data_IF_562636110214
#
_entry.id   IF_562636110214
#
_cell.length_a   1.000
_cell.length_b   1.000
_cell.length_c   1.000
_cell.angle_alpha   90.00
_cell.angle_beta   90.00
_cell.angle_gamma   90.00
#
_symmetry.space_group_name_H-M   'P 1'
#
loop_
_entity.id
_entity.type
_entity.pdbx_description
1 polymer ?
#
# COMPACT_ATOMS: atom_id res chain seq x y z
N UNK A 1 -32.04 9.61 -57.00
CA UNK A 1 -31.31 10.04 -56.43
C UNK A 1 -32.08 10.45 -55.17
N UNK A 2 -31.42 9.93 -54.36
CA UNK A 2 -31.08 10.51 -52.52
C UNK A 2 -29.98 10.06 -51.56
N UNK A 3 -28.80 10.18 -51.80
CA UNK A 3 -27.63 10.24 -51.11
C UNK A 3 -28.57 10.89 -50.01
N UNK A 4 -28.32 10.43 -48.73
CA UNK A 4 -28.22 11.02 -47.60
C UNK A 4 -26.50 11.16 -47.23
N UNK A 5 -26.33 12.04 -46.89
CA UNK A 5 -24.53 12.35 -46.24
C UNK A 5 -24.96 12.03 -44.73
N UNK A 6 -23.82 11.12 -44.58
CA UNK A 6 -23.51 11.33 -42.86
C UNK A 6 -22.74 12.18 -42.73
N UNK A 7 -22.90 12.92 -41.60
CA UNK A 7 -22.00 14.40 -41.53
C UNK A 7 -20.36 13.90 -40.92
N UNK A 8 -19.43 14.12 -41.48
CA UNK A 8 -18.14 13.53 -41.52
C UNK A 8 -18.02 14.54 -39.63
N UNK A 9 -18.26 15.10 -38.91
CA UNK A 9 -18.15 15.72 -37.60
C UNK A 9 -18.14 14.39 -36.43
N UNK A 10 -19.29 13.23 -36.43
CA UNK A 10 -19.37 12.77 -35.92
C UNK A 10 -18.31 11.22 -35.47
N UNK A 11 -17.21 11.31 -37.08
CA UNK A 11 -16.05 10.00 -37.41
C UNK A 11 -15.01 10.69 -36.07
N UNK A 12 -14.52 12.26 -36.54
CA UNK A 12 -13.67 12.83 -35.84
C UNK A 12 -13.49 13.01 -34.40
N UNK A 13 -14.96 12.97 -33.93
CA UNK A 13 -15.46 12.97 -32.71
C UNK A 13 -14.87 11.50 -31.49
N UNK A 14 -14.87 10.60 -32.58
CA UNK A 14 -14.89 9.22 -32.11
C UNK A 14 -13.35 8.96 -31.85
N UNK A 15 -12.64 9.31 -32.76
CA UNK A 15 -10.96 9.30 -32.64
C UNK A 15 -10.27 9.92 -31.56
N UNK A 16 -10.67 11.44 -31.26
CA UNK A 16 -10.08 12.34 -30.61
C UNK A 16 -10.48 11.64 -28.92
N UNK A 17 -11.76 11.31 -28.77
CA UNK A 17 -12.06 10.49 -27.24
C UNK A 17 -11.38 9.63 -26.88
N UNK A 18 -10.92 8.76 -27.26
CA UNK A 18 -10.03 7.58 -26.91
C UNK A 18 -8.57 8.02 -26.52
N UNK A 19 -8.09 9.04 -26.55
CA UNK A 19 -6.55 9.72 -26.54
C UNK A 19 -6.07 10.32 -25.33
N UNK A 20 -7.02 9.71 -24.14
CA UNK A 20 -6.62 10.26 -22.70
C UNK A 20 -6.95 9.16 -21.95
N UNK A 21 -5.72 7.95 -21.41
CA UNK A 21 -5.89 7.46 -20.30
C UNK A 21 -4.97 5.96 -20.58
N UNK A 22 -4.21 6.13 -21.26
CA UNK A 22 -2.81 4.73 -22.00
C UNK A 22 -1.92 5.59 -21.31
N UNK A 23 -1.58 5.24 -19.65
CA UNK A 23 0.44 5.04 -19.50
C UNK A 23 0.91 4.52 -20.08
N UNK A 24 2.13 5.62 -20.69
CA UNK A 24 2.70 3.99 -21.99
C UNK A 24 3.35 3.29 -21.27
N UNK A 25 3.12 2.17 -21.96
CA UNK A 25 3.63 0.98 -21.49
C UNK A 25 5.18 0.53 -20.61
N UNK A 26 5.35 1.44 -21.71
CA UNK A 26 7.18 2.31 -21.05
C UNK A 26 7.31 1.71 -19.48
N UNK A 27 6.43 3.04 -19.21
CA UNK A 27 6.24 3.85 -18.15
C UNK A 27 6.23 2.63 -16.77
N UNK A 28 5.21 1.72 -17.13
CA UNK A 28 4.51 0.96 -16.64
C UNK A 28 5.38 -0.44 -16.21
N UNK A 29 6.23 -0.71 -17.20
CA UNK A 29 7.03 -1.86 -17.08
C UNK A 29 8.17 -1.51 -16.73
N UNK A 30 8.72 -0.19 -16.48
CA UNK A 30 9.64 0.59 -15.19
C UNK A 30 9.52 0.56 -14.27
N UNK A 31 7.83 0.91 -13.97
CA UNK A 31 7.04 0.83 -12.16
C UNK A 31 7.21 -0.75 -12.07
N UNK A 32 6.76 -1.46 -12.25
CA UNK A 32 6.72 -2.95 -12.16
C UNK A 32 8.29 -3.34 -11.64
N UNK A 33 8.68 -3.36 -12.80
CA UNK A 33 10.86 -3.57 -12.59
C UNK A 33 10.65 -2.86 -11.02
N UNK A 34 11.24 -1.46 -10.92
CA UNK A 34 11.28 -0.76 -9.83
C UNK A 34 10.58 -1.81 -8.83
N UNK A 35 9.45 -1.55 -8.65
CA UNK A 35 8.59 -2.45 -7.67
C UNK A 35 8.82 -3.98 -7.28
N UNK A 36 9.73 -4.86 -8.60
CA UNK A 36 10.26 -5.85 -8.38
C UNK A 36 11.63 -5.74 -7.56
N UNK A 37 12.56 -4.67 -7.94
CA UNK A 37 13.44 -4.41 -7.49
C UNK A 37 13.75 -4.34 -5.87
N UNK A 38 12.46 -3.52 -5.73
CA UNK A 38 12.51 -2.97 -4.27
C UNK A 38 12.22 -4.24 -3.43
N UNK A 39 11.34 -5.11 -3.38
CA UNK A 39 10.36 -6.14 -3.15
C UNK A 39 11.80 -7.13 -2.56
N UNK A 40 12.35 -7.31 -3.46
CA UNK A 40 13.19 -8.62 -3.46
C UNK A 40 14.75 -7.96 -3.04
N UNK A 41 15.02 -6.63 -2.89
CA UNK A 41 15.86 -5.88 -2.02
C UNK A 41 15.34 -5.91 -0.32
N UNK A 42 14.02 -5.84 -0.30
CA UNK A 42 13.62 -5.68 0.79
C UNK A 42 13.69 -7.52 1.48
N UNK A 43 13.44 -8.10 0.93
CA UNK A 43 13.13 -9.74 1.44
C UNK A 43 15.19 -10.23 1.93
N UNK A 44 15.76 -9.66 0.43
CA UNK A 44 17.09 -9.83 0.12
C UNK A 44 17.75 -9.17 2.28
N UNK A 45 17.41 -8.07 2.49
CA UNK A 45 17.68 -7.39 4.16
C UNK A 45 16.99 -8.40 5.07
N UNK A 46 16.28 -9.06 4.84
CA UNK A 46 15.41 -10.08 5.67
C UNK A 46 16.07 -11.15 5.99
N UNK A 47 16.19 -11.73 5.24
CA UNK A 47 17.14 -12.99 5.34
C UNK A 47 18.49 -12.90 5.52
N UNK A 48 19.35 -11.31 5.17
CA UNK A 48 20.46 -11.14 6.03
C UNK A 48 20.68 -11.27 7.78
N UNK A 49 19.16 -10.19 8.09
CA UNK A 49 18.67 -9.79 8.94
C UNK A 49 18.64 -11.61 10.37
N UNK A 50 17.78 -12.41 9.20
CA UNK A 50 17.89 -13.37 10.00
C UNK A 50 19.24 -14.65 10.18
N UNK A 51 19.89 -14.28 9.68
CA UNK A 51 21.72 -14.43 9.71
C UNK A 51 22.57 -13.99 11.01
N UNK A 52 22.25 -13.03 10.63
CA UNK A 52 23.33 -11.78 11.31
C UNK A 52 22.67 -11.58 12.90
N UNK A 53 21.35 -11.73 12.95
CA UNK A 53 20.70 -11.53 14.48
C UNK A 53 20.64 -10.21 14.63
N UNK A 54 19.71 -9.26 15.42
CA UNK A 54 19.80 -8.34 15.82
C UNK A 54 20.40 -8.25 17.47
N UNK A 55 21.48 -7.75 18.10
CA UNK A 55 21.53 -7.52 18.97
C UNK A 55 21.03 -6.40 19.97
N UNK A 56 20.64 -5.57 19.06
CA UNK A 56 19.62 -4.33 20.02
C UNK A 56 18.48 -4.95 20.44
N UNK A 57 18.32 -5.56 19.32
CA UNK A 57 16.61 -6.74 20.12
C UNK A 57 16.92 -7.79 20.62
N UNK A 58 18.29 -8.12 20.90
CA UNK A 58 18.29 -9.02 21.58
C UNK A 58 18.04 -10.35 21.19
N UNK A 59 18.10 -10.39 19.88
CA UNK A 59 17.17 -11.30 19.09
C UNK A 59 18.83 -12.52 18.25
N UNK A 60 19.17 -13.58 18.31
CA UNK A 60 20.88 -14.18 18.32
C UNK A 60 20.41 -14.53 16.52
N UNK A 61 21.26 -14.50 15.84
CA UNK A 61 20.84 -14.83 14.66
C UNK A 61 21.63 -16.50 14.40
N UNK A 62 20.86 -17.30 13.06
CA UNK A 62 20.03 -18.28 13.00
C UNK A 62 21.16 -18.72 11.58
N UNK A 63 21.26 -19.90 11.18
CA UNK A 63 21.61 -20.37 10.48
C UNK A 63 20.34 -20.22 9.01
N UNK A 64 20.20 -19.88 8.00
CA UNK A 64 19.04 -20.44 7.02
C UNK A 64 18.55 -21.50 6.87
N UNK A 65 17.31 -21.65 6.83
CA UNK A 65 16.96 -22.86 6.50
C UNK A 65 17.13 -23.11 5.05
N UNK A 66 17.12 -24.48 4.55
CA UNK A 66 17.55 -24.76 2.83
C UNK A 66 16.38 -24.09 2.27
N UNK A 67 15.39 -23.87 2.33
CA UNK A 67 14.44 -23.31 1.40
C UNK A 67 14.69 -21.58 1.61
N UNK A 68 15.24 -21.23 2.71
CA UNK A 68 15.28 -19.35 2.59
C UNK A 68 17.25 -19.15 1.84
N UNK A 69 17.76 -20.38 1.90
CA UNK A 69 19.13 -20.04 1.34
C UNK A 69 18.89 -20.36 -0.51
N UNK A 70 17.91 -21.45 -0.83
CA UNK A 70 17.59 -21.40 -2.11
C UNK A 70 16.52 -19.62 -2.60
N UNK A 71 15.97 -19.17 -1.57
CA UNK A 71 15.57 -17.91 -1.62
C UNK A 71 16.05 -16.94 -1.98
N UNK A 72 17.26 -16.83 -1.42
CA UNK A 72 18.52 -15.74 -1.18
C UNK A 72 19.36 -15.93 -2.78
N UNK A 73 19.56 -17.08 -2.78
CA UNK A 73 19.99 -17.19 -4.22
C UNK A 73 19.30 -17.25 -5.30
N UNK A 74 17.90 -17.38 -5.44
CA UNK A 74 16.75 -16.86 -6.17
C UNK A 74 16.94 -15.38 -6.87
N UNK A 75 16.56 -14.88 -5.44
CA UNK A 75 16.67 -13.27 -5.70
C UNK A 75 17.99 -12.50 -5.85
N UNK A 76 19.15 -12.99 -5.55
CA UNK A 76 20.40 -12.32 -5.96
C UNK A 76 20.58 -12.33 -7.47
N UNK A 77 19.93 -13.83 -8.16
CA UNK A 77 20.03 -13.92 -9.67
C UNK A 77 18.99 -12.65 -10.18
N UNK A 78 17.57 -13.14 -9.91
CA UNK A 78 16.64 -12.04 -10.34
C UNK A 78 16.67 -10.73 -9.99
N UNK A 79 16.87 -10.20 -9.00
CA UNK A 79 17.93 -8.50 -9.32
C UNK A 79 18.77 -8.41 -10.02
N UNK A 80 19.70 -9.38 -10.41
CA UNK A 80 21.14 -9.01 -10.98
C UNK A 80 20.91 -8.42 -12.61
N UNK A 81 19.48 -9.72 -12.89
CA UNK A 81 19.01 -9.93 -14.46
C UNK A 81 18.41 -8.65 -14.51
N UNK A 82 17.33 -8.10 -13.17
CA UNK A 82 16.42 -6.95 -13.48
C UNK A 82 17.36 -5.56 -13.41
N UNK A 83 18.34 -5.75 -12.92
CA UNK A 83 19.18 -3.50 -13.29
C UNK A 83 20.88 -4.25 -13.43
N UNK A 84 21.24 -4.89 -14.46
CA UNK A 84 22.24 -5.55 -14.99
C UNK A 84 23.74 -4.30 -14.73
N UNK A 85 23.31 -3.14 -14.97
CA UNK A 85 24.59 -2.17 -14.81
C UNK A 85 24.38 -1.35 -13.29
N UNK A 86 23.89 -1.47 -12.04
CA UNK A 86 23.46 -0.96 -10.97
C UNK A 86 24.00 -2.05 -10.18
N UNK A 87 23.61 -3.56 -10.54
CA UNK A 87 24.42 -4.61 -9.55
C UNK A 87 25.38 -5.06 -9.45
N UNK A 88 26.40 -4.40 -10.24
CA UNK A 88 27.97 -4.90 -9.96
C UNK A 88 28.72 -3.94 -9.30
N UNK A 89 27.83 -2.64 -8.99
CA UNK A 89 28.20 -1.46 -8.33
C UNK A 89 27.64 -1.92 -6.93
N UNK A 90 26.51 -2.76 -6.92
CA UNK A 90 26.32 -2.43 -5.09
C UNK A 90 27.05 -3.53 -4.04
N UNK A 91 27.32 -2.76 -2.79
CA UNK A 91 27.89 -3.30 -1.79
C UNK A 91 27.59 -4.82 -1.74
N UNK A 92 26.69 -5.34 -2.13
CA UNK A 92 26.20 -7.12 -2.52
C UNK A 92 26.48 -8.13 -3.30
N UNK A 93 27.74 -7.03 -4.22
CA UNK A 93 28.73 -8.12 -4.85
C UNK A 93 30.09 -8.00 -4.63
N UNK A 94 30.03 -7.43 -3.72
CA UNK A 94 31.56 -7.52 -3.00
C UNK A 94 31.85 -9.44 -2.53
N UNK A 95 32.91 -9.81 -2.93
CA UNK A 95 33.54 -11.10 -2.66
C UNK A 95 33.58 -11.87 -1.32
N UNK A 96 33.46 -10.72 -0.39
CA UNK A 96 33.08 -10.98 1.18
C UNK A 96 31.96 -11.23 1.90
N UNK A 97 31.27 -9.92 0.63
CA UNK A 97 29.95 -9.86 1.11
C UNK A 97 29.29 -11.63 0.30
N UNK A 98 29.69 -12.28 -0.65
CA UNK A 98 29.13 -13.21 -1.36
C UNK A 98 29.43 -14.48 -0.07
N UNK A 99 31.08 -14.32 0.50
CA UNK A 99 31.00 -15.57 1.38
C UNK A 99 30.50 -15.27 2.86
N UNK A 100 29.81 -14.22 2.88
CA UNK A 100 29.10 -14.06 4.10
C UNK A 100 28.24 -14.84 3.88
N UNK A 101 27.39 -14.51 2.71
CA UNK A 101 26.29 -15.47 2.34
C UNK A 101 26.29 -16.76 2.24
N UNK A 102 27.49 -17.57 1.63
CA UNK A 102 27.90 -19.07 1.86
C UNK A 102 27.96 -19.48 3.06
N UNK A 103 28.18 -19.01 3.71
CA UNK A 103 28.34 -18.69 5.64
C UNK A 103 26.96 -19.39 6.10
N UNK A 104 25.99 -18.30 5.35
CA UNK A 104 24.64 -18.58 5.97
C UNK A 104 23.68 -19.26 5.60
N UNK A 105 23.81 -19.48 4.09
CA UNK A 105 23.34 -20.58 3.64
C UNK A 105 23.87 -22.00 3.40
N UNK A 106 25.22 -22.78 4.15
CA UNK A 106 26.26 -23.78 4.01
C UNK A 106 26.32 -23.68 2.48
N UNK A 107 27.18 -24.42 2.54
CA UNK A 107 27.36 -25.70 1.16
C UNK A 107 27.14 -26.50 0.62
N UNK A 108 26.29 -27.51 0.27
CA UNK A 108 26.37 -29.15 0.29
C UNK A 108 27.33 -29.46 -0.53
N UNK A 109 27.80 -28.61 -1.37
CA UNK A 109 29.15 -29.54 -2.26
C UNK A 109 30.23 -29.61 -1.58
N UNK A 110 30.33 -28.74 -0.66
CA UNK A 110 31.58 -28.71 0.31
C UNK A 110 31.72 -29.18 1.53
N UNK A 111 30.39 -29.70 1.63
CA UNK A 111 30.06 -29.97 3.68
C UNK A 111 29.79 -29.04 4.32
N UNK A 112 29.91 -27.80 4.18
CA UNK A 112 30.19 -26.88 5.49
C UNK A 112 28.80 -26.74 5.38
N UNK A 113 28.64 -26.89 6.72
CA UNK A 113 27.39 -26.39 7.45
C UNK A 113 26.51 -25.04 7.35
N UNK A 114 25.48 -24.50 7.69
CA UNK A 114 25.07 -23.53 7.76
C UNK A 114 25.45 -22.58 8.67
N UNK A 115 26.08 -21.43 8.89
CA UNK A 115 25.75 -21.17 10.51
C UNK A 115 25.25 -19.23 10.79
N UNK A 116 25.32 -19.26 12.00
CA UNK A 116 24.95 -17.63 11.99
C UNK A 116 26.31 -16.68 12.14
N UNK A 117 26.56 -15.98 11.76
CA UNK A 117 27.64 -14.78 11.45
C UNK A 117 28.37 -14.50 13.15
N UNK A 118 28.94 -14.47 13.22
CA UNK A 118 29.97 -14.03 14.32
C UNK A 118 30.15 -12.72 14.86
N UNK A 119 30.43 -12.05 15.70
CA UNK A 119 29.96 -10.30 15.88
C UNK A 119 31.32 -10.21 15.21
N UNK A 120 32.12 -10.22 15.22
CA UNK A 120 33.25 -9.89 14.25
C UNK A 120 32.92 -10.14 12.59
N UNK A 121 32.80 -11.33 12.28
CA UNK A 121 31.76 -11.40 10.51
C UNK A 121 31.03 -10.15 10.07
N UNK A 122 30.43 -9.94 11.35
CA UNK A 122 28.54 -9.14 11.60
C UNK A 122 29.70 -7.68 11.44
N UNK A 123 30.00 -7.35 12.13
CA UNK A 123 30.82 -5.92 11.68
C UNK A 123 31.99 -5.65 10.61
N UNK A 124 32.39 -6.33 10.09
CA UNK A 124 32.97 -6.96 8.81
C UNK A 124 31.90 -6.42 7.76
N UNK A 125 31.18 -7.57 7.91
CA UNK A 125 29.82 -7.53 6.60
C UNK A 125 29.28 -5.73 6.74
N UNK A 126 29.03 -5.38 8.13
CA UNK A 126 28.51 -4.26 8.58
C UNK A 126 29.01 -2.94 7.77
N UNK A 127 30.71 -3.25 7.84
CA UNK A 127 31.43 -2.00 7.20
C UNK A 127 31.76 -1.78 5.79
N UNK A 128 31.64 -3.35 5.37
CA UNK A 128 31.28 -3.41 3.76
C UNK A 128 30.31 -2.50 3.27
N UNK A 129 29.19 -2.85 3.78
CA UNK A 129 27.79 -2.44 3.46
C UNK A 129 28.06 -0.52 3.66
N UNK A 130 28.57 -0.23 4.42
CA UNK A 130 28.60 1.26 5.22
C UNK A 130 29.31 1.77 4.00
N UNK A 131 30.47 1.47 3.74
CA UNK A 131 31.28 1.70 2.48
C UNK A 131 30.12 1.95 0.85
N UNK A 132 29.32 3.00 0.99
CA UNK A 132 28.89 3.17 -0.69
C UNK A 132 29.63 3.99 -1.12
N UNK A 133 30.20 3.72 -2.50
CA UNK A 133 30.89 5.21 -3.35
C UNK A 133 29.70 6.19 -3.46
N UNK A 134 30.35 7.23 -3.24
CA UNK A 134 29.40 8.29 -3.47
C UNK A 134 28.79 8.71 -4.80
N UNK A 135 28.78 8.38 -5.87
CA UNK A 135 28.53 8.19 -7.69
C UNK A 135 28.15 6.96 -8.28
N UNK A 136 26.61 6.56 -7.83
CA UNK A 136 26.03 6.50 -8.71
C UNK A 136 25.84 7.90 -9.70
N UNK A 137 25.76 7.53 -10.98
CA UNK A 137 25.59 8.32 -12.13
C UNK A 137 24.22 8.66 -12.01
N UNK A 138 23.30 9.55 -11.87
CA UNK A 138 21.97 10.14 -11.94
C UNK A 138 21.57 9.81 -13.48
N UNK A 139 21.04 8.63 -13.61
CA UNK A 139 20.28 8.20 -15.19
C UNK A 139 19.53 9.56 -15.58
N UNK A 140 20.29 10.42 -16.43
CA UNK A 140 19.49 11.62 -17.04
C UNK A 140 18.17 11.19 -17.52
N UNK A 141 17.53 12.02 -17.39
CA UNK A 141 16.21 11.92 -18.16
C UNK A 141 14.77 10.88 -17.53
N UNK A 142 14.88 11.73 -16.42
CA UNK A 142 13.27 11.85 -15.41
C UNK A 142 12.89 12.44 -14.44
N UNK A 143 12.63 13.36 -14.48
CA UNK A 143 11.96 14.35 -13.26
C UNK A 143 10.98 13.70 -12.67
N UNK A 144 11.17 13.08 -11.33
CA UNK A 144 10.41 12.85 -10.85
C UNK A 144 11.01 11.93 -9.77
N UNK A 145 11.06 11.76 -8.15
CA UNK A 145 11.13 11.45 -6.98
C UNK A 145 11.18 10.35 -6.97
N UNK A 146 11.91 9.02 -7.60
CA UNK A 146 12.12 7.63 -7.23
C UNK A 146 13.57 6.82 -8.10
N UNK A 147 14.31 6.55 -7.19
CA UNK A 147 15.64 6.28 -7.97
C UNK A 147 16.76 6.05 -6.65
N UNK A 148 16.75 6.84 -5.36
CA UNK A 148 18.08 6.73 -4.74
C UNK A 148 17.28 5.65 -4.01
N UNK A 149 18.02 4.12 -4.23
CA UNK A 149 17.66 2.89 -3.63
C UNK A 149 18.13 2.98 -2.24
N UNK A 150 17.30 3.27 -1.02
CA UNK A 150 17.96 3.48 0.23
C UNK A 150 18.33 2.11 0.99
N UNK A 151 19.93 2.56 0.83
CA UNK A 151 20.67 1.15 1.49
C UNK A 151 21.15 1.80 3.29
N UNK A 152 20.38 3.06 3.13
CA UNK A 152 20.32 3.49 4.98
C UNK A 152 19.91 2.35 6.01
N UNK A 153 20.52 1.70 6.62
CA UNK A 153 19.49 0.84 7.63
C UNK A 153 19.81 2.59 8.87
N UNK A 154 18.47 2.32 9.52
CA UNK A 154 18.75 3.32 11.22
C UNK A 154 18.94 2.72 11.82
N UNK A 155 20.29 2.98 11.87
CA UNK A 155 21.36 2.77 13.83
C UNK A 155 22.82 2.82 13.48
N UNK A 156 23.64 3.23 13.12
CA UNK A 156 24.54 3.27 14.08
C UNK A 156 25.30 4.65 14.05
N UNK A 157 25.46 5.41 15.46
CA UNK A 157 25.86 6.70 15.57
C UNK A 157 26.99 6.27 16.62
N UNK A 158 28.06 5.94 16.77
CA UNK A 158 28.95 7.22 17.73
C UNK A 158 30.57 6.23 17.48
N UNK A 159 31.65 6.65 17.64
CA UNK A 159 32.88 6.53 17.47
C UNK A 159 34.06 7.25 16.82
N UNK A 160 33.94 8.56 16.96
CA UNK A 160 34.96 9.57 17.63
C UNK A 160 36.63 9.22 17.11
N UNK A 161 37.04 10.00 15.86
CA UNK A 161 37.99 10.62 16.17
C UNK A 161 38.02 11.65 16.72
N UNK A 162 39.26 11.78 17.27
CA UNK A 162 39.93 12.91 18.70
C UNK A 162 40.08 14.10 17.03
N UNK A 163 39.72 15.42 17.08
CA UNK A 163 40.30 16.23 16.97
C UNK A 163 39.94 17.73 18.05
N UNK A 164 40.84 18.07 18.22
CA UNK A 164 41.26 19.00 19.37
C UNK A 164 40.22 20.09 19.79
N UNK A 165 39.73 20.02 21.11
CA UNK A 165 38.78 20.88 21.39
C UNK A 165 39.17 22.69 22.09
N UNK A 166 39.70 23.11 20.12
CA UNK A 166 40.22 24.20 20.89
C UNK A 166 40.01 25.90 20.13
N UNK A 167 38.55 25.43 19.15
CA UNK A 167 37.82 26.19 18.25
C UNK A 167 36.36 26.02 18.77
N UNK A 168 35.70 25.77 19.72
CA UNK A 168 34.10 25.39 19.52
C UNK A 168 33.40 27.00 19.13
N UNK A 169 32.88 27.36 17.92
CA UNK A 169 32.05 28.38 17.60
C UNK A 169 30.36 28.34 18.17
N UNK A 170 30.16 29.15 19.11
CA UNK A 170 28.88 29.32 19.61
C UNK A 170 27.65 29.05 18.30
N UNK A 171 28.28 29.97 17.21
CA UNK A 171 27.42 29.89 16.29
C UNK A 171 27.44 28.65 15.40
N UNK A 172 28.27 27.57 15.32
CA UNK A 172 28.16 26.16 14.70
C UNK A 172 26.97 25.57 15.77
N UNK A 173 27.28 25.61 17.11
CA UNK A 173 26.88 24.82 18.28
C UNK A 173 25.17 24.61 17.77
N UNK A 174 24.97 26.52 17.63
CA UNK A 174 23.50 26.72 17.27
C UNK A 174 22.88 26.15 16.11
N UNK A 175 23.62 26.02 15.11
CA UNK A 175 23.28 25.62 13.83
C UNK A 175 23.07 24.24 14.02
N UNK A 176 23.72 23.50 14.36
CA UNK A 176 24.24 22.35 14.70
C UNK A 176 22.54 21.81 15.02
N UNK A 177 22.36 22.34 16.61
CA UNK A 177 20.89 22.31 17.43
C UNK A 177 19.76 22.40 16.29
N UNK A 178 19.73 23.83 15.52
CA UNK A 178 18.73 23.78 14.51
C UNK A 178 18.43 22.95 13.47
N UNK A 179 19.52 22.18 12.77
CA UNK A 179 19.77 20.96 12.12
C UNK A 179 19.32 19.72 13.05
N UNK A 180 19.65 19.46 14.30
CA UNK A 180 19.22 18.53 14.55
C UNK A 180 17.53 18.24 15.22
N UNK A 181 16.75 19.98 15.76
CA UNK A 181 15.43 20.06 15.72
C UNK A 181 14.78 19.77 14.32
N UNK A 182 15.80 20.02 13.21
CA UNK A 182 14.47 19.98 11.99
C UNK A 182 14.55 18.48 11.15
N UNK A 183 15.60 17.93 11.49
CA UNK A 183 15.81 16.47 11.63
C UNK A 183 14.88 15.61 12.62
N UNK A 184 14.62 15.87 13.74
CA UNK A 184 13.76 14.96 14.39
C UNK A 184 11.94 15.60 13.99
N UNK A 185 12.06 16.38 13.77
CA UNK A 185 10.62 16.92 12.91
C UNK A 185 10.17 16.41 11.71
N UNK A 186 10.97 16.26 11.10
CA UNK A 186 11.33 15.75 9.80
C UNK A 186 10.93 14.07 10.19
N UNK A 187 11.84 12.97 10.63
CA UNK A 187 11.63 11.94 11.92
C UNK A 187 10.49 11.53 12.19
N UNK A 188 10.00 12.76 12.94
CA UNK A 188 8.45 12.49 13.57
C UNK A 188 7.51 12.54 12.08
N UNK A 189 7.87 13.52 11.03
CA UNK A 189 6.87 13.14 10.45
C UNK A 189 6.71 11.81 9.57
N UNK A 190 7.88 11.20 9.13
CA UNK A 190 8.19 10.44 8.69
C UNK A 190 7.70 9.29 9.20
N UNK A 191 7.72 8.95 10.33
CA UNK A 191 6.98 8.04 12.14
C UNK A 191 5.34 8.03 11.22
N UNK A 192 5.04 9.33 11.32
CA UNK A 192 3.41 9.24 11.53
C UNK A 192 3.24 8.81 10.00
N UNK A 193 3.64 9.01 8.81
CA UNK A 193 3.29 8.15 7.35
C UNK A 193 3.49 7.36 7.40
N UNK A 194 4.15 6.53 7.90
CA UNK A 194 5.23 5.08 8.45
C UNK A 194 3.45 4.56 9.09
N UNK A 195 3.13 5.11 9.92
CA UNK A 195 1.94 4.85 11.19
C UNK A 195 1.01 4.90 10.55
N UNK A 196 0.27 5.75 9.42
CA UNK A 196 -0.54 5.91 8.67
C UNK A 196 -0.52 4.67 7.59
N UNK A 197 0.46 4.88 6.84
CA UNK A 197 0.65 3.04 6.22
C UNK A 197 0.19 2.02 6.63
N UNK A 198 1.11 1.67 7.62
CA UNK A 198 0.68 0.45 8.15
C UNK A 198 -0.75 0.29 8.80
N UNK A 199 -1.40 1.15 9.41
CA UNK A 199 -2.86 1.65 10.07
C UNK A 199 -3.80 1.33 8.69
N UNK A 200 -3.74 1.87 7.63
CA UNK A 200 -4.47 1.08 6.36
C UNK A 200 -4.15 0.08 5.69
N UNK A 201 -2.89 -0.34 5.80
CA UNK A 201 -2.50 -1.88 5.80
C UNK A 201 -3.18 -2.87 6.40
N UNK A 202 -3.38 -2.77 7.82
CA UNK A 202 -3.89 -3.72 8.48
C UNK A 202 -5.46 -3.37 8.46
N UNK A 203 -6.35 -2.00 8.15
CA UNK A 203 -7.56 -1.91 7.70
C UNK A 203 -7.78 -2.66 6.57
N UNK A 204 -6.92 -2.78 5.91
CA UNK A 204 -7.45 -3.23 4.39
C UNK A 204 -6.84 -5.04 4.57
N UNK A 205 -6.47 -5.63 5.31
CA UNK A 205 -6.27 -7.26 5.89
C UNK A 205 -7.08 -7.08 6.65
N UNK A 206 -7.63 -6.70 7.47
CA UNK A 206 -8.87 -6.90 8.10
C UNK A 206 -10.14 -7.41 7.36
N UNK A 207 -10.55 -5.86 6.18
CA UNK A 207 -11.31 -5.77 5.48
C UNK A 207 -11.41 -6.94 4.36
N UNK A 208 -10.33 -7.85 3.93
CA UNK A 208 -10.27 -8.77 3.04
C UNK A 208 -10.27 -9.84 4.01
N UNK A 209 -9.79 -10.17 5.25
CA UNK A 209 -10.46 -11.55 5.99
C UNK A 209 -11.88 -11.36 6.07
N UNK A 210 -12.46 -10.67 6.79
CA UNK A 210 -13.98 -10.31 6.70
C UNK A 210 -14.97 -10.81 5.17
N UNK A 211 -14.14 -9.88 4.36
CA UNK A 211 -14.76 -11.04 3.64
C UNK A 211 -14.75 -12.20 3.01
N UNK A 212 -13.46 -12.76 3.46
CA UNK A 212 -13.25 -14.49 2.94
C UNK A 212 -14.07 -15.41 3.74
N UNK A 213 -13.68 -14.53 5.24
CA UNK A 213 -14.88 -15.55 6.25
C UNK A 213 -16.11 -15.44 6.00
N UNK A 214 -16.68 -14.23 5.45
CA UNK A 214 -18.20 -14.50 4.96
C UNK A 214 -18.24 -15.07 3.48
N UNK A 215 -17.18 -14.94 2.91
CA UNK A 215 -17.12 -16.54 1.94
C UNK A 215 -17.15 -17.55 1.98
N UNK A 216 -16.35 -17.89 3.33
CA UNK A 216 -16.66 -19.43 3.86
C UNK A 216 -17.44 -19.41 4.05
N UNK A 217 -18.51 -18.75 4.99
CA UNK A 217 -19.81 -18.90 5.82
C UNK A 217 -20.70 -19.34 4.65
N UNK A 218 -20.56 -18.20 3.81
CA UNK A 218 -21.66 -18.63 2.71
C UNK A 218 -21.24 -20.01 1.95
N UNK A 219 -20.13 -20.33 1.72
CA UNK A 219 -20.14 -21.68 1.14
C UNK A 219 -20.22 -22.97 2.15
N UNK A 220 -20.14 -22.38 3.44
CA UNK A 220 -20.42 -23.41 4.57
C UNK A 220 -21.84 -23.62 4.90
N UNK A 221 -22.72 -22.86 4.87
CA UNK A 221 -24.41 -22.75 4.81
C UNK A 221 -24.66 -23.39 3.68
N UNK A 222 -24.36 -23.25 2.60
CA UNK A 222 -24.39 -24.00 0.80
C UNK A 222 -24.49 -25.09 0.86
N UNK A 223 -23.10 -25.68 1.77
CA UNK A 223 -22.67 -27.27 2.10
C UNK A 223 -23.92 -28.10 2.75
N UNK A 224 -24.33 -27.45 3.81
CA UNK A 224 -25.16 -27.85 4.98
C UNK A 224 -26.55 -28.23 4.57
N UNK A 225 -27.00 -27.01 2.67
CA UNK A 225 -28.31 -27.27 2.62
C UNK A 225 -28.23 -28.23 1.34
N UNK A 226 -26.96 -28.25 1.26
CA UNK A 226 -26.77 -29.32 -0.26
C UNK A 226 -26.87 -30.58 0.82
N UNK A 227 -26.79 -30.70 1.95
CA UNK A 227 -26.44 -32.28 3.07
C UNK A 227 -27.91 -32.09 3.44
N UNK A 228 -28.25 -31.36 3.78
CA UNK A 228 -29.82 -31.05 4.38
C UNK A 228 -30.66 -31.29 3.15
N UNK A 229 -30.87 -31.19 1.97
CA UNK A 229 -31.53 -31.75 0.51
C UNK A 229 -31.44 -33.27 0.61
N UNK A 230 -30.02 -33.61 0.45
CA UNK A 230 -29.93 -35.17 0.48
C UNK A 230 -30.67 -36.09 1.47
N UNK A 231 -30.67 -35.20 2.82
CA UNK A 231 -30.94 -35.87 3.73
C UNK A 231 -32.71 -36.09 3.55
N UNK A 232 -33.01 -35.57 3.52
CA UNK A 232 -34.63 -35.12 2.62
C UNK A 232 -34.78 -35.73 1.29
N UNK A 233 -34.00 -36.43 0.06
CA UNK A 233 -34.18 -36.95 -1.19
C UNK A 233 -34.06 -38.05 -0.45
N UNK A 234 -32.92 -38.70 0.84
CA UNK A 234 -33.02 -39.94 1.08
C UNK A 234 -34.24 -40.42 1.71
N UNK A 235 -34.74 -39.53 2.90
CA UNK A 235 -35.87 -40.07 3.88
C UNK A 235 -37.27 -39.91 2.97
N UNK A 236 -37.08 -39.28 1.63
CA UNK A 236 -38.41 -39.65 0.61
C UNK A 236 -38.01 -40.90 0.27
N UNK A 237 -36.94 -40.94 -0.17
CA UNK A 237 -36.51 -42.70 -0.81
C UNK A 237 -36.87 -43.82 -0.32
N UNK A 238 -36.66 -43.39 1.42
CA UNK A 238 -37.27 -44.93 1.94
C UNK A 238 -38.81 -44.57 2.42
N UNK A 239 -39.33 -43.51 1.88
CA UNK A 239 -40.92 -43.79 2.33
C UNK A 239 -41.33 -44.24 1.03
N UNK A 240 -41.14 -43.83 -0.30
CA UNK A 240 -41.12 -44.66 -1.25
C UNK A 240 -41.60 -46.06 -1.08
N UNK A 241 -40.06 -46.71 -0.89
CA UNK A 241 -39.81 -47.60 -0.43
C UNK A 241 -40.71 -48.94 0.85
N UNK A 242 -40.46 -47.87 1.77
CA UNK A 242 -41.82 -48.17 2.79
C UNK A 242 -43.49 -48.20 1.72
N UNK A 243 -43.61 -47.49 1.26
CA UNK A 243 -44.99 -47.38 0.84
C UNK A 243 -45.00 -48.62 -0.71
N UNK A 244 -44.02 -48.84 -1.47
CA UNK A 244 -43.86 -50.05 -2.33
C UNK A 244 -43.58 -51.28 -1.90
N UNK A 245 -43.60 -51.52 -0.66
CA UNK A 245 -43.98 -53.19 0.44
C UNK A 245 -45.20 -52.37 1.00
N UNK A 246 -45.42 -51.35 1.61
CA UNK A 246 -47.32 -51.74 1.67
C UNK A 246 -47.63 -52.48 0.74
N UNK A 247 -47.62 -51.58 -0.69
CA UNK A 247 -48.15 -51.94 -1.73
C UNK A 247 -48.17 -53.80 -1.91
N UNK A 248 -46.87 -54.15 -2.06
CA UNK A 248 -46.73 -55.43 -2.22
C UNK A 248 -47.49 -56.41 -1.41
N UNK A 249 -47.76 -56.05 -0.02
CA UNK A 249 -47.98 -56.46 1.32
C UNK A 249 -49.69 -56.77 0.86
N UNK A 250 -50.00 -55.49 0.31
CA UNK A 250 -52.02 -55.57 0.06
C UNK A 250 -52.16 -56.51 -0.93
N UNK A 251 -51.45 -56.77 -2.06
CA UNK A 251 -51.20 -57.40 -3.02
C UNK A 251 -51.23 -58.59 -2.57
N UNK A 252 -50.21 -59.11 -2.05
CA UNK A 252 -50.46 -60.48 -1.25
C UNK A 252 -51.57 -61.02 -0.58
N UNK A 253 -51.81 -60.31 0.26
CA UNK A 253 -53.35 -60.41 0.54
C UNK A 253 -54.11 -60.35 -0.23
N UNK A 254 -54.89 -60.17 -1.54
CA UNK A 254 -55.78 -60.40 -2.09
C UNK A 254 -54.86 -61.36 -2.94
N UNK A 255 -54.33 -61.74 -3.40
CA UNK A 255 -53.85 -63.04 -4.10
C UNK A 255 -53.75 -64.15 -3.30
N UNK A 256 -54.13 -63.82 -2.18
CA UNK A 256 -54.39 -65.29 -0.77
C UNK A 256 -55.64 -65.97 -0.90
N UNK A 257 -56.12 -66.59 -1.48
CA UNK A 257 -57.18 -68.08 -2.27
C UNK A 257 -57.80 -67.80 -1.01
N UNK A 258 -59.46 -67.70 -1.04
CA UNK A 258 -60.44 -67.70 -0.06
C UNK A 258 -60.36 -68.89 0.79
N UNK A 259 -60.29 -69.48 1.67
CA UNK A 259 -60.59 -70.84 2.45
C UNK A 259 -61.84 -70.66 1.93
N UNK A 260 -62.10 -72.51 1.01
CA UNK A 260 -63.71 -72.76 0.45
C UNK A 260 -63.89 -73.52 1.48
N UNK A 261 -65.09 -73.19 1.74
CA UNK A 261 -66.21 -74.22 2.65
C UNK A 261 -67.43 -75.00 1.67
N UNK A 262 -67.56 -76.35 1.72
CA UNK A 262 -68.34 -76.77 1.19
C UNK A 262 -70.34 -76.86 1.29
N UNK A 263 -70.94 -76.43 0.42
CA UNK A 263 -72.23 -76.38 0.49
C UNK A 263 -73.37 -77.73 0.70
N UNK A 264 -74.41 -77.25 1.55
CA UNK A 264 -75.54 -78.16 1.51
C UNK A 264 -76.99 -77.45 1.11
N UNK A 265 -78.06 -78.54 0.44
CA UNK A 265 -79.29 -77.51 -0.49
C UNK A 265 -80.79 -77.84 0.48
N UNK A 266 -81.47 -76.72 0.10
CA UNK A 266 -82.87 -76.97 -0.04
C UNK A 266 -83.62 -75.94 -0.71
N UNK A 267 -85.20 -75.78 -1.18
CA UNK A 267 -85.20 -74.71 -2.00
C UNK A 267 -86.48 -74.10 -1.37
N UNK A 268 -86.49 -73.83 0.00
CA UNK A 268 -87.44 -72.65 1.02
C UNK A 268 -85.49 -71.47 0.76
N UNK A 269 -84.65 -71.82 0.74
CA UNK A 269 -83.45 -71.05 0.31
C UNK A 269 -83.56 -69.76 -0.40
N UNK A 270 -84.39 -70.17 -1.22
CA UNK A 270 -84.59 -69.57 -2.86
C UNK A 270 -84.94 -67.73 -2.81
N UNK A 271 -86.41 -68.15 -1.99
CA UNK A 271 -86.85 -66.82 -1.40
C UNK A 271 -86.22 -65.78 -0.72
N UNK A 272 -85.77 -66.05 0.63
CA UNK A 272 -84.35 -66.05 1.56
C UNK A 272 -83.33 -65.60 0.84
N UNK A 273 -83.17 -66.26 0.05
CA UNK A 273 -81.57 -66.26 -1.04
C UNK A 273 -82.22 -64.18 -1.58
N UNK A 274 -83.10 -64.46 -2.36
CA UNK A 274 -83.70 -63.57 -3.20
C UNK A 274 -84.09 -61.98 -2.15
N UNK A 275 -84.15 -62.13 -0.73
CA UNK A 275 -84.16 -60.89 0.01
C UNK A 275 -83.14 -60.88 0.71
N UNK A 276 -82.37 -61.63 0.74
CA UNK A 276 -80.75 -61.57 1.31
C UNK A 276 -80.04 -60.87 0.18
N UNK A 277 -80.22 -61.15 -1.09
CA UNK A 277 -79.31 -60.90 -2.52
C UNK A 277 -79.86 -59.21 -2.69
N UNK A 278 -81.11 -58.90 -2.20
CA UNK A 278 -81.56 -57.66 -2.28
C UNK A 278 -80.87 -56.80 -1.28
N UNK A 279 -81.19 -57.29 0.11
CA UNK A 279 -80.25 -57.01 1.60
C UNK A 279 -78.52 -56.82 1.38
N UNK A 280 -78.36 -57.39 0.24
CA UNK A 280 -76.26 -57.47 0.27
C UNK A 280 -76.38 -56.50 -0.76
N UNK A 281 -77.25 -56.43 -2.13
CA UNK A 281 -77.63 -55.06 -2.90
C UNK A 281 -77.64 -53.31 -2.22
N UNK A 282 -78.84 -53.61 -1.33
CA UNK A 282 -78.86 -52.40 -0.82
C UNK A 282 -77.86 -52.27 0.46
N UNK A 283 -76.81 -52.50 0.72
CA UNK A 283 -75.70 -52.87 1.89
C UNK A 283 -74.65 -52.42 0.89
N UNK A 284 -74.33 -53.25 -0.17
CA UNK A 284 -73.58 -52.76 -1.40
C UNK A 284 -73.82 -51.28 -1.81
N UNK A 285 -74.99 -50.86 -1.95
CA UNK A 285 -75.09 -49.42 -2.85
C UNK A 285 -74.75 -48.42 -1.25
N UNK A 286 -75.14 -49.12 0.03
CA UNK A 286 -74.82 -48.57 1.57
C UNK A 286 -72.99 -48.38 1.31
N UNK A 287 -72.60 -49.07 0.92
CA UNK A 287 -70.84 -49.22 1.22
C UNK A 287 -70.63 -48.65 -0.08
N UNK A 288 -70.87 -48.72 -1.00
CA UNK A 288 -70.56 -47.44 -2.03
C UNK A 288 -70.74 -46.00 -1.76
N UNK A 289 -72.03 -45.65 -1.91
CA UNK A 289 -72.18 -44.18 -1.34
C UNK A 289 -70.94 -43.96 0.00
N UNK A 290 -70.98 -44.53 0.97
CA UNK A 290 -69.81 -44.23 2.00
C UNK A 290 -68.61 -44.31 1.50
N UNK A 291 -67.92 -45.18 0.63
CA UNK A 291 -67.19 -44.83 -0.08
C UNK A 291 -66.54 -43.29 -0.84
N UNK A 292 -68.17 -43.36 -1.72
CA UNK A 292 -68.24 -41.90 -2.27
C UNK A 292 -67.78 -41.05 -1.26
N UNK A 293 -68.46 -40.76 0.00
CA UNK A 293 -67.87 -39.42 0.84
C UNK A 293 -67.18 -39.71 0.91
N UNK A 294 -65.87 -40.97 1.45
CA UNK A 294 -65.05 -41.02 2.08
C UNK A 294 -63.88 -40.67 1.16
N UNK A 295 -63.72 -40.42 -0.34
CA UNK A 295 -63.05 -40.18 -1.75
C UNK A 295 -63.41 -38.80 -1.21
N UNK A 296 -65.15 -38.26 -1.61
CA UNK A 296 -64.78 -36.61 -1.88
C UNK A 296 -63.77 -35.94 -0.41
N UNK A 297 -64.18 -36.62 0.79
CA UNK A 297 -63.73 -35.96 2.08
C UNK A 297 -61.90 -36.52 1.76
N UNK A 298 -61.14 -37.30 1.29
CA UNK A 298 -60.31 -37.32 1.07
C UNK A 298 -59.77 -36.08 0.11
N UNK A 299 -60.63 -36.06 -1.21
CA UNK A 299 -60.23 -34.96 -2.52
C UNK A 299 -60.10 -33.35 -1.58
N UNK A 300 -61.24 -33.26 -0.70
CA UNK A 300 -61.16 -32.28 0.22
C UNK A 300 -60.32 -31.59 0.71
N UNK A 301 -59.79 -32.59 1.71
CA UNK A 301 -58.83 -32.62 2.29
C UNK A 301 -57.39 -32.49 1.73
N UNK A 302 -57.29 -33.11 0.44
CA UNK A 302 -56.02 -32.82 -0.87
C UNK A 302 -55.93 -31.16 -1.10
N UNK A 303 -57.47 -31.12 -1.50
CA UNK A 303 -57.77 -29.20 -1.98
C UNK A 303 -57.19 -28.78 -0.77
N UNK A 304 -57.21 -28.69 0.48
CA UNK A 304 -57.18 -27.81 1.68
C UNK A 304 -55.82 -27.67 1.64
N UNK A 305 -54.46 -28.54 1.95
CA UNK A 305 -53.68 -29.33 2.19
C UNK A 305 -52.94 -28.81 1.23
N UNK A 306 -53.53 -28.59 -0.10
CA UNK A 306 -52.00 -28.02 -1.24
C UNK A 306 -52.49 -26.42 -1.70
N UNK A 307 -53.96 -25.86 -1.60
CA UNK A 307 -53.93 -24.48 -1.11
C UNK A 307 -53.16 -23.64 0.25
N UNK A 308 -53.25 -24.58 0.85
CA UNK A 308 -52.00 -23.95 2.15
C UNK A 308 -50.74 -24.19 2.06
N UNK A 309 -50.22 -25.34 1.18
CA UNK A 309 -49.03 -25.20 0.22
C UNK A 309 -48.68 -23.89 -0.65
N UNK A 310 -49.56 -23.79 -1.49
CA UNK A 310 -49.65 -22.76 -2.18
C UNK A 310 -49.53 -21.15 -1.61
N UNK A 311 -49.95 -21.18 -0.47
CA UNK A 311 -50.47 -19.76 -0.38
C UNK A 311 -49.25 -19.34 1.26
N UNK A 312 -48.14 -20.83 1.38
CA UNK A 312 -47.03 -20.54 1.99
C UNK A 312 -46.18 -20.22 1.13
N UNK A 313 -46.06 -20.83 -0.17
CA UNK A 313 -45.23 -20.90 -1.13
C UNK A 313 -45.48 -19.27 -1.70
N UNK A 314 -46.57 -18.34 -1.91
CA UNK A 314 -46.95 -17.13 -2.30
C UNK A 314 -46.32 -16.63 -0.92
N UNK A 315 -46.43 -16.45 0.18
CA UNK A 315 -45.61 -15.62 1.32
C UNK A 315 -44.52 -15.65 1.09
N UNK A 316 -43.60 -16.78 1.19
CA UNK A 316 -42.27 -17.06 1.22
C UNK A 316 -41.67 -16.19 0.01
N UNK A 317 -42.48 -16.13 -1.66
CA UNK A 317 -42.03 -15.19 -2.58
C UNK A 317 -42.02 -13.90 -2.47
N UNK A 318 -43.02 -13.62 -1.76
CA UNK A 318 -43.56 -11.84 -1.46
C UNK A 318 -42.11 -11.21 -0.09
N UNK A 319 -42.39 -12.41 0.86
CA UNK A 319 -40.92 -11.52 1.77
C UNK A 319 -39.71 -11.66 0.99
N UNK A 320 -39.30 -13.09 0.02
CA UNK A 320 -37.79 -13.14 -0.36
C UNK A 320 -38.09 -11.97 -1.54
N UNK A 321 -39.09 -11.41 -2.06
CA UNK A 321 -39.12 -10.50 -2.95
C UNK A 321 -38.68 -8.91 -2.41
N UNK A 322 -39.39 -8.65 -0.90
CA UNK A 322 -39.33 -7.81 0.24
C UNK A 322 -37.98 -7.58 0.57
N UNK A 323 -37.23 -8.32 0.88
CA UNK A 323 -36.28 -8.49 1.10
C UNK A 323 -35.05 -8.36 0.31
N UNK A 324 -35.17 -8.92 -1.08
CA UNK A 324 -34.60 -7.79 -1.91
C UNK A 324 -34.98 -6.86 -2.49
N UNK A 325 -35.63 -6.06 -2.47
CA UNK A 325 -36.18 -4.85 -2.78
C UNK A 325 -35.56 -3.83 -1.62
N UNK A 326 -35.52 -4.35 -0.47
CA UNK A 326 -34.81 -3.18 0.50
C UNK A 326 -33.43 -3.40 0.53
N UNK A 327 -32.65 -4.29 0.49
CA UNK A 327 -31.84 -4.64 0.36
C UNK A 327 -30.98 -3.57 -1.29
N UNK A 328 -31.36 -3.95 -2.33
CA UNK A 328 -31.54 -2.64 -3.18
C UNK A 328 -31.63 -1.37 -2.82
N UNK A 329 -32.30 -0.64 -2.19
CA UNK A 329 -32.32 0.02 -2.09
C UNK A 329 -31.14 0.96 -0.84
N UNK A 330 -31.18 -0.10 0.32
CA UNK A 330 -29.94 0.20 0.94
C UNK A 330 -28.65 0.53 0.59
N UNK A 331 -28.43 -0.57 -0.60
CA UNK A 331 -27.42 -0.80 -1.50
C UNK A 331 -27.31 0.98 -2.24
N UNK A 332 -28.13 1.41 -2.83
CA UNK A 332 -28.54 2.65 -3.64
C UNK A 332 -27.99 3.89 -2.90
N UNK A 333 -28.60 3.99 -1.48
CA UNK A 333 -28.39 4.66 -0.76
C UNK A 333 -27.26 4.86 0.28
N UNK A 334 -26.73 3.57 0.39
CA UNK A 334 -25.16 3.87 0.87
C UNK A 334 -23.95 3.82 -0.35
N UNK A 335 -24.08 3.68 -1.81
CA UNK A 335 -23.69 4.09 -2.66
C UNK A 335 -23.93 6.06 -2.56
N UNK A 336 -24.61 6.50 -2.99
CA UNK A 336 -25.05 7.81 -2.81
C UNK A 336 -24.28 8.59 -1.73
N UNK A 337 -24.06 8.23 -0.51
CA UNK A 337 -23.35 8.62 0.32
C UNK A 337 -21.82 8.55 0.11
N UNK A 338 -21.87 7.05 0.28
CA UNK A 338 -20.10 7.29 -0.49
C UNK A 338 -19.41 8.62 -1.47
N UNK A 339 -20.67 8.60 -2.60
CA UNK A 339 -20.43 9.59 -3.80
C UNK A 339 -20.29 11.22 -3.12
N UNK A 340 -21.20 11.31 -1.72
CA UNK A 340 -21.63 12.22 -1.77
C UNK A 340 -20.11 13.13 -0.67
N UNK A 341 -19.77 11.79 0.28
CA UNK A 341 -18.61 12.35 1.33
C UNK A 341 -17.42 12.08 0.37
N UNK A 342 -17.15 11.71 -1.02
CA UNK A 342 -15.94 11.84 -1.96
C UNK A 342 -15.77 13.21 -2.49
N UNK A 343 -16.95 13.29 -2.47
CA UNK A 343 -17.19 15.04 -3.12
C UNK A 343 -16.62 15.68 -1.97
N UNK A 344 -17.18 15.61 -1.27
CA UNK A 344 -16.62 16.49 0.07
C UNK A 344 -15.87 16.55 0.17
N UNK A 345 -14.66 15.57 0.66
CA UNK A 345 -12.84 15.18 0.42
C UNK A 345 -12.40 16.01 -0.39
N UNK A 346 -12.85 15.86 -1.50
CA UNK A 346 -12.40 16.37 -2.87
C UNK A 346 -12.38 18.00 -2.77
N UNK A 347 -13.57 18.43 -2.35
CA UNK A 347 -13.52 19.96 -2.14
C UNK A 347 -12.67 20.57 -0.87
N UNK A 348 -12.40 19.76 0.34
CA UNK A 348 -11.84 20.28 0.86
C UNK A 348 -10.60 19.84 0.83
N UNK A 349 -10.45 19.32 0.07
CA UNK A 349 -8.52 19.13 -0.16
C UNK A 349 -8.20 20.26 -1.46
N UNK A 350 -9.08 20.57 -2.60
CA UNK A 350 -8.67 21.92 -3.05
C UNK A 350 -9.06 23.49 -2.40
N UNK A 351 -9.68 22.90 -1.54
CA UNK A 351 -9.76 24.55 -0.51
C UNK A 351 -8.54 24.51 0.21
N UNK A 352 -8.27 23.35 0.79
CA UNK A 352 -6.68 23.68 1.88
C UNK A 352 -5.49 23.51 0.95
N UNK A 353 -5.75 23.26 -0.52
CA UNK A 353 -4.47 23.42 -1.07
C UNK A 353 -4.11 25.25 -1.86
N UNK A 354 -5.79 25.74 -1.91
CA UNK A 354 -5.44 26.90 -1.76
C UNK A 354 -4.93 27.80 -0.86
N UNK A 355 -5.54 27.48 0.08
CA UNK A 355 -5.55 28.28 1.58
C UNK A 355 -3.79 28.14 1.87
N UNK A 356 -3.60 27.25 1.38
CA UNK A 356 -1.78 26.81 1.79
C UNK A 356 -0.55 27.48 0.95
N UNK A 357 -1.37 27.63 -0.50
CA UNK A 357 -0.13 28.04 -1.25
C UNK A 357 -0.63 30.07 -1.13
N UNK A 358 -2.03 30.49 -1.44
CA UNK A 358 -2.11 31.73 -0.24
C UNK A 358 -1.41 31.86 0.81
N UNK A 359 -0.83 31.38 1.64
CA UNK A 359 0.02 31.32 2.76
C UNK A 359 1.74 30.85 2.43
N UNK A 360 1.89 30.16 1.40
CA UNK A 360 3.38 30.67 0.75
C UNK A 360 3.83 31.70 0.15
N UNK A 361 2.27 32.38 -0.68
CA UNK A 361 2.77 33.46 -1.80
C UNK A 361 2.87 34.54 -0.43
N UNK A 362 2.10 34.69 1.09
CA UNK A 362 1.91 35.43 1.71
C UNK A 362 3.48 35.88 2.54
N UNK A 363 4.01 35.00 2.71
CA UNK A 363 5.57 34.48 3.30
C UNK A 363 7.00 34.80 2.57
N UNK A 364 6.81 34.20 1.04
CA UNK A 364 7.89 34.73 0.72
C UNK A 364 7.67 35.90 -0.05
N UNK A 365 6.97 36.86 -0.31
CA UNK A 365 6.83 38.15 -0.34
C UNK A 365 7.16 38.70 1.22
N UNK A 366 6.68 38.41 2.24
CA UNK A 366 7.57 39.16 3.45
C UNK A 366 8.79 38.61 3.57
N UNK A 367 9.81 37.56 3.16
CA UNK A 367 10.73 37.37 2.95
C UNK A 367 11.52 38.18 2.13
N UNK A 368 10.87 38.35 0.89
CA UNK A 368 11.62 39.00 -0.29
C UNK A 368 12.09 40.77 0.48
N UNK A 369 11.03 40.98 1.45
CA UNK A 369 10.88 42.96 1.99
C UNK A 369 11.79 42.52 2.76
N UNK A 370 11.78 41.56 3.60
CA UNK A 370 13.01 41.59 5.10
C UNK A 370 13.88 41.33 4.50
N UNK A 371 14.70 40.70 3.30
CA UNK A 371 16.04 40.61 2.92
C UNK A 371 16.20 41.57 2.09
N UNK A 372 15.26 42.65 1.39
CA UNK A 372 15.99 43.83 0.63
C UNK A 372 16.29 44.84 1.90
N UNK A 373 15.37 44.75 3.13
CA UNK A 373 15.74 45.60 4.27
C UNK A 373 16.71 45.07 5.32
N UNK A 374 17.31 43.84 5.11
CA UNK A 374 18.89 43.46 5.66
C UNK A 374 19.67 43.97 4.61
N UNK A 375 19.71 43.52 3.05
CA UNK A 375 20.78 44.76 2.28
C UNK A 375 20.89 46.29 2.30
N UNK A 376 19.41 46.98 2.27
CA UNK A 376 19.69 48.50 2.51
C UNK A 376 20.30 48.51 3.77
N UNK A 377 20.22 48.30 4.63
CA UNK A 377 20.97 48.20 6.45
C UNK A 377 22.37 48.03 6.21
N UNK A 378 22.75 46.91 5.05
CA UNK A 378 24.48 46.34 5.49
C UNK A 378 24.94 47.49 4.29
N UNK A 379 24.46 47.74 3.27
CA UNK A 379 24.57 48.44 2.36
C UNK A 379 24.92 50.31 3.21
N UNK A 380 24.25 50.45 3.57
CA UNK A 380 24.24 51.89 4.62
C UNK A 380 25.11 51.76 5.82
N UNK A 381 25.72 50.25 6.37
CA UNK A 381 26.61 50.12 7.26
C UNK A 381 28.02 50.17 6.61
N UNK A 382 28.38 49.50 5.74
CA UNK A 382 29.47 49.53 4.86
C UNK A 382 29.74 51.28 3.94
N UNK A 383 28.83 51.70 3.80
CA UNK A 383 28.96 53.39 3.34
C UNK A 383 29.30 53.97 4.85
N UNK A 384 29.14 54.01 5.79
CA UNK A 384 29.88 54.48 6.72
C UNK A 384 30.85 54.07 7.69
N UNK A 385 31.28 52.84 7.05
CA UNK A 385 32.46 52.54 7.73
C UNK A 385 33.29 52.61 7.08
N UNK A 386 33.05 53.15 5.37
CA UNK A 386 34.12 53.57 4.50
C UNK A 386 34.55 54.62 4.65
N UNK A 387 33.72 55.61 4.92
CA UNK A 387 33.65 57.25 5.44
C UNK A 387 34.64 57.25 6.80
N UNK A 388 34.46 56.63 7.91
CA UNK A 388 34.96 56.33 9.03
C UNK A 388 36.53 56.27 8.68
N UNK A 389 36.86 55.11 7.70
CA UNK A 389 38.73 54.64 7.20
C UNK A 389 38.76 55.91 6.75
N UNK A 390 38.30 56.79 5.43
CA UNK A 390 38.82 57.91 4.79
C UNK A 390 39.06 58.61 5.40
N UNK A 391 37.79 59.06 6.62
CA UNK A 391 38.49 60.23 7.45
C UNK A 391 39.55 59.99 8.39
N UNK A 392 39.76 58.69 8.89
CA UNK A 392 41.11 58.32 9.36
C UNK A 392 42.19 58.24 8.62
N UNK A 393 42.49 57.88 7.39
CA UNK A 393 43.13 57.94 6.56
C UNK A 393 43.84 59.31 6.46
N UNK A 394 42.91 60.66 6.45
CA UNK A 394 43.07 61.94 5.80
C UNK A 394 43.62 62.19 7.37
N UNK A 395 43.42 62.05 8.39
CA UNK A 395 43.96 62.94 9.63
C UNK A 395 45.28 62.15 9.74
N UNK A 396 45.30 60.75 9.51
CA UNK A 396 47.00 60.35 9.54
C UNK A 396 47.89 60.87 8.66
N UNK A 397 47.10 61.05 6.94
CA UNK A 397 48.13 61.98 6.17
C UNK A 397 48.61 62.97 6.64
N UNK A 398 47.49 63.69 6.89
CA UNK A 398 48.12 65.67 7.49
C UNK A 398 49.08 65.39 8.32
N UNK A 399 48.53 64.42 9.74
CA UNK A 399 49.42 64.31 10.51
C UNK A 399 51.14 64.10 10.35
N UNK A 400 51.34 62.79 9.36
CA UNK A 400 52.64 62.37 8.32
C UNK A 400 52.95 64.01 7.75
N UNK A 401 52.20 64.58 7.01
CA UNK A 401 52.81 66.31 6.71
C UNK A 401 52.84 67.16 7.48
N UNK A 402 52.51 67.47 8.29
CA UNK A 402 52.92 68.27 9.56
C UNK A 402 54.13 67.42 10.24
N UNK A 403 54.50 66.27 10.45
CA UNK A 403 55.86 65.89 11.12
C UNK A 403 56.78 66.26 9.82
N UNK A 404 56.95 66.01 8.82
CA UNK A 404 57.77 66.12 7.41
C UNK A 404 57.77 67.81 7.35
N UNK A 405 56.76 68.63 7.61
CA UNK A 405 57.10 70.31 7.52
C UNK A 405 58.19 70.61 8.82
N UNK A 406 58.22 69.81 9.94
CA UNK A 406 58.55 70.07 11.16
C UNK A 406 59.94 69.50 10.82
N UNK A 407 60.40 68.75 10.61
CA UNK A 407 61.73 68.04 10.34
C UNK A 407 62.58 68.28 9.37
N UNK A 408 61.72 68.88 8.08
CA UNK A 408 62.06 70.12 6.91
C UNK A 408 62.64 71.31 7.72
N UNK A 409 61.87 71.99 8.40
CA UNK A 409 62.31 73.35 9.68
C UNK A 409 63.30 73.29 10.49
N UNK A 410 63.39 72.01 11.11
CA UNK A 410 64.27 71.69 11.99
C UNK A 410 65.62 71.44 10.94
N UNK A 411 65.77 71.06 9.86
CA UNK A 411 66.69 70.84 9.09
C UNK A 411 67.34 71.88 8.49
N UNK A 412 66.78 72.84 8.20
CA UNK A 412 66.81 74.34 7.53
C UNK A 412 67.24 75.67 8.99
N UNK A 413 67.04 75.13 9.83
CA UNK A 413 67.55 75.72 11.37
C UNK A 413 69.34 75.30 11.43
N UNK A 414 68.90 74.07 10.85
CA UNK A 414 71.03 73.06 10.64
C UNK A 414 71.59 73.65 9.60
N UNK A 415 71.21 74.21 9.06
CA UNK A 415 71.96 74.27 7.77
C UNK A 415 72.93 75.77 7.50
N UNK A 416 73.90 75.82 7.74
CA UNK A 416 75.03 77.47 7.77
C UNK A 416 74.50 77.91 6.39
N UNK A 417 74.99 79.47 6.33
CA UNK A 417 74.56 79.94 5.26
C UNK A 417 75.79 79.62 4.19
N UNK A 418 75.35 79.82 3.09
CA UNK A 418 76.37 79.61 1.97
C UNK A 418 77.27 80.62 1.84
N UNK A 419 78.71 80.21 2.11
CA UNK A 419 80.07 80.69 1.83
C UNK A 419 80.22 81.38 0.22
N UNK A 420 80.91 82.80 0.71
CA UNK A 420 80.44 83.33 -1.27
C UNK A 420 82.04 82.45 -1.89
N UNK A 421 80.83 82.17 -3.21
CA UNK A 421 82.38 81.73 -4.03
C UNK A 421 83.36 83.19 -4.63
N UNK A 422 84.12 82.80 -4.21
CA UNK A 422 85.38 83.79 -5.27
C UNK A 422 85.45 83.68 -6.47
N UNK A 423 85.19 84.66 -7.21
CA UNK A 423 85.49 85.15 -8.88
C UNK A 423 86.96 85.13 -8.66
N UNK A 424 87.54 83.95 -9.89
CA UNK A 424 88.43 84.21 -10.12
C UNK A 424 88.68 84.18 -11.74
N UNK A 425 88.61 85.55 -12.43
CA UNK A 425 88.37 85.86 -13.84
C UNK A 425 89.96 85.29 -14.57
N UNK A 426 89.68 84.41 -15.74
CA UNK A 426 90.71 84.35 -16.53
C UNK A 426 89.97 84.39 -17.64
N UNK A 427 90.21 86.13 -18.50
CA UNK A 427 90.03 86.80 -19.64
C UNK A 427 90.76 85.88 -20.75
N UNK A 428 90.28 85.75 -21.94
CA UNK A 428 90.95 84.95 -22.60
C UNK A 428 90.26 85.47 -24.24
N UNK A 429 90.97 86.99 -25.03
CA UNK A 429 90.25 87.69 -25.85
C UNK A 429 91.13 87.06 -27.50
N UNK A 430 89.51 87.29 -28.42
CA UNK A 430 90.18 88.03 -29.75
C UNK A 430 90.87 87.32 -30.62
N UNK A 431 91.09 86.98 -31.96
CA UNK A 431 89.99 88.09 -32.84
C UNK A 431 88.63 87.52 -33.35
#
# INVERSE_FOLDING_TARGET
MRSRFLPASFAVALLLGLGACAVDPAIQQGEMRNRQIAAGSWRLSELRLICMGNPDAGLPGRALTQDEAAEQRRLVLELSSLAPDVWPKVPLSNPRVEEFRRICAGDPATNSPARALTTAERQELMSLMATTPASLPSVAGSGGAAGAVIWNDPGYRTGAGRYDDRFRDPEYERLLWELERDRARWDAYLWEQRRRQIYWEHERRRREWERDRDRWERERRARDRIEDDRRRADDARRRAEEDRRRFEEERRRYERPPAVQPPSPRDDDRRQRDAEDAARRLEEQRRQAEEQFRDDDRRRAADETARSLEEQRRRAQEDANRQADDNRRRDAEDQARRLDEQRRQAEEAVRRQLEDDHRRAANESARQMEEQRRQAEEAARRQADDEQRQAAEETARRLREQRRQAEEEARSRREPPPSPRTQTGVETQIP
#
